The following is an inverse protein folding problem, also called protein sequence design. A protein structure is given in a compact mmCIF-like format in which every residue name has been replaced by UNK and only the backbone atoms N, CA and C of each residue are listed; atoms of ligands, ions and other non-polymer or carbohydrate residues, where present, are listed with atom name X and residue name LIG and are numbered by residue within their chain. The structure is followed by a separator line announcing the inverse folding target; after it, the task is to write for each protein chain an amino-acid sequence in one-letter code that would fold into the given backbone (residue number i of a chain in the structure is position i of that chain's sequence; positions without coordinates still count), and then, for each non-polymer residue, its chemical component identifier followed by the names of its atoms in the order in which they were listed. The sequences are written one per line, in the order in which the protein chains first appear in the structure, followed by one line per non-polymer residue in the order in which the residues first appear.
data_IF_453392113802
#
_entry.id   IF_453392113802
#
_cell.length_a   1.000
_cell.length_b   1.000
_cell.length_c   1.000
_cell.angle_alpha   90.00
_cell.angle_beta   90.00
_cell.angle_gamma   90.00
#
_symmetry.space_group_name_H-M   'P 1'
#
loop_
_entity.id
_entity.type
_entity.pdbx_description
1 polymer ?
#
# COMPACT_ATOMS: atom_id res chain seq x y z
N UNK A 1 18.02 7.03 -5.84
CA UNK A 1 18.02 7.73 -4.46
C UNK A 1 19.29 6.99 -3.42
N UNK A 2 19.22 8.34 -2.60
CA UNK A 2 20.37 8.80 -1.70
C UNK A 2 20.25 7.45 -0.57
N UNK A 3 20.67 6.89 0.30
CA UNK A 3 20.08 5.98 1.35
C UNK A 3 20.78 6.50 2.91
N UNK A 4 21.69 7.40 2.63
CA UNK A 4 22.56 7.84 3.52
C UNK A 4 21.53 8.26 4.90
N UNK A 5 20.12 8.56 4.63
CA UNK A 5 19.40 9.28 5.45
C UNK A 5 18.49 8.25 6.38
N UNK A 6 18.43 6.71 5.77
CA UNK A 6 17.40 5.56 5.68
C UNK A 6 18.40 4.76 6.60
N UNK A 7 19.96 5.04 7.29
CA UNK A 7 20.60 3.76 7.70
C UNK A 7 20.12 3.56 8.69
N UNK A 8 20.07 1.84 8.80
CA UNK A 8 19.72 1.55 10.17
C UNK A 8 17.85 1.52 9.99
N UNK A 9 17.10 1.98 9.61
CA UNK A 9 15.71 2.19 10.13
C UNK A 9 15.19 0.89 9.08
N UNK A 10 13.97 0.32 9.31
CA UNK A 10 13.02 -0.62 8.99
C UNK A 10 12.50 0.40 7.95
N UNK A 11 12.31 -0.29 6.56
CA UNK A 11 11.66 0.38 5.58
C UNK A 11 10.43 -0.12 5.00
N UNK A 12 9.22 0.25 4.85
CA UNK A 12 8.12 -0.54 3.86
C UNK A 12 7.65 0.06 2.67
N UNK A 13 7.96 -0.12 1.72
CA UNK A 13 7.82 0.06 0.73
C UNK A 13 6.59 -0.51 -0.61
N UNK A 14 5.90 -0.10 -0.83
CA UNK A 14 5.19 -0.38 -2.32
C UNK A 14 5.93 0.29 -3.49
N UNK A 15 5.48 -0.54 -4.67
CA UNK A 15 5.77 0.04 -6.11
C UNK A 15 5.65 -0.91 -6.75
N UNK A 16 5.95 -0.49 -8.63
CA UNK A 16 5.60 -1.60 -9.64
C UNK A 16 6.97 -1.95 -10.40
N UNK A 17 7.25 -3.30 -10.76
CA UNK A 17 8.29 -3.78 -11.00
C UNK A 17 7.75 -3.38 -12.53
N UNK A 18 8.88 -2.28 -13.09
CA UNK A 18 9.18 -2.06 -14.00
C UNK A 18 9.87 -2.83 -14.96
N UNK A 19 11.21 -3.15 -14.62
CA UNK A 19 12.33 -4.07 -15.12
C UNK A 19 12.75 -5.04 -14.76
N UNK A 20 13.27 -6.23 -15.07
CA UNK A 20 13.75 -7.55 -15.07
C UNK A 20 14.82 -7.85 -15.56
N UNK A 21 15.91 -8.21 -15.37
CA UNK A 21 17.49 -8.59 -15.76
C UNK A 21 17.99 -9.82 -14.78
N UNK A 22 17.97 -11.55 -15.52
CA UNK A 22 18.84 -12.50 -14.88
C UNK A 22 19.33 -12.59 -15.56
N UNK A 23 20.29 -13.62 -14.80
CA UNK A 23 21.90 -14.55 -15.29
C UNK A 23 22.50 -14.83 -14.27
N UNK A 24 23.31 -15.24 -14.94
CA UNK A 24 24.73 -15.95 -14.10
C UNK A 24 25.80 -15.24 -13.87
N UNK A 25 26.32 -15.50 -12.91
CA UNK A 25 27.44 -15.02 -12.11
C UNK A 25 28.88 -15.58 -12.97
N UNK A 26 29.98 -15.25 -12.64
CA UNK A 26 31.26 -15.92 -13.43
C UNK A 26 31.65 -17.11 -12.55
N UNK A 27 30.79 -17.32 -11.49
CA UNK A 27 30.73 -18.51 -10.46
C UNK A 27 29.56 -19.29 -10.76
N UNK A 28 28.74 -18.79 -11.50
CA UNK A 28 27.47 -19.87 -11.97
C UNK A 28 26.29 -19.65 -11.15
N UNK A 29 26.56 -18.90 -10.01
CA UNK A 29 25.27 -18.40 -9.34
C UNK A 29 24.44 -17.28 -10.16
N UNK A 30 23.10 -17.86 -10.29
CA UNK A 30 22.09 -17.12 -10.65
C UNK A 30 21.94 -15.60 -9.65
N UNK A 31 21.52 -14.38 -10.70
CA UNK A 31 21.11 -13.50 -9.71
C UNK A 31 19.80 -12.77 -10.66
N UNK A 32 19.29 -11.60 -10.08
CA UNK A 32 18.57 -10.84 -11.07
C UNK A 32 18.69 -9.80 -10.46
N UNK A 33 18.32 -8.77 -10.88
CA UNK A 33 18.12 -6.99 -11.04
C UNK A 33 17.00 -7.23 -11.31
N UNK A 34 16.15 -5.86 -10.39
CA UNK A 34 14.70 -6.00 -10.32
C UNK A 34 15.07 -3.74 -10.07
N UNK A 35 13.77 -3.64 -11.09
CA UNK A 35 14.11 -2.22 -10.93
C UNK A 35 12.20 -2.12 -10.40
N UNK A 36 11.91 -0.91 -9.51
CA UNK A 36 10.37 -1.30 -8.57
C UNK A 36 10.41 0.62 -8.89
N UNK A 37 9.26 1.13 -9.15
CA UNK A 37 9.38 2.20 -8.70
C UNK A 37 7.67 2.36 -8.35
N UNK A 38 7.96 3.77 -8.12
CA UNK A 38 6.21 4.25 -7.06
C UNK A 38 6.36 6.05 -7.72
N UNK A 39 5.35 6.62 -7.06
CA UNK A 39 5.13 8.11 -7.30
C UNK A 39 6.34 9.14 -6.73
N UNK A 40 7.36 8.48 -5.68
CA UNK A 40 8.09 9.27 -5.57
C UNK A 40 9.74 9.13 -6.18
N UNK A 41 9.59 8.06 -6.76
CA UNK A 41 11.05 7.63 -7.61
C UNK A 41 11.08 6.14 -8.25
N UNK A 42 12.45 5.71 -7.85
CA UNK A 42 12.77 4.17 -8.08
C UNK A 42 13.80 3.19 -8.05
N UNK A 43 14.30 2.18 -7.13
CA UNK A 43 14.94 1.80 -6.92
C UNK A 43 15.61 0.29 -7.78
N UNK A 44 16.60 0.13 -7.54
CA UNK A 44 17.20 -1.23 -8.13
C UNK A 44 17.68 -1.91 -6.96
N UNK A 45 16.97 -3.86 -6.93
CA UNK A 45 16.96 -4.74 -6.16
C UNK A 45 17.94 -5.61 -6.98
N UNK A 46 19.21 -5.57 -6.21
CA UNK A 46 19.77 -6.99 -6.65
C UNK A 46 19.74 -8.18 -5.66
N UNK A 47 19.67 -9.58 -6.01
CA UNK A 47 19.32 -10.41 -5.50
C UNK A 47 20.27 -11.32 -6.10
N UNK A 48 21.35 -12.49 -5.49
CA UNK A 48 22.04 -13.24 -6.10
C UNK A 48 21.94 -14.47 -5.31
N UNK A 49 22.11 -15.59 -5.55
CA UNK A 49 22.05 -17.08 -5.37
C UNK A 49 20.97 -17.54 -5.06
N UNK A 50 20.56 -18.22 -3.99
CA UNK A 50 19.48 -18.50 -3.64
C UNK A 50 18.38 -18.14 -3.17
N UNK A 51 18.49 -16.56 -2.39
CA UNK A 51 17.72 -15.01 -2.67
C UNK A 51 17.35 -14.88 -3.87
N UNK A 52 17.51 -15.13 -4.95
CA UNK A 52 17.15 -14.75 -6.15
C UNK A 52 16.06 -16.06 -6.18
N UNK A 53 16.19 -17.26 -6.85
CA UNK A 53 15.80 -18.41 -6.97
C UNK A 53 14.32 -17.72 -5.80
N UNK A 54 14.56 -17.79 -4.78
CA UNK A 54 13.20 -17.84 -3.51
C UNK A 54 12.57 -16.69 -4.07
N UNK A 55 12.77 -15.52 -4.22
CA UNK A 55 12.15 -14.11 -4.75
C UNK A 55 11.83 -14.13 -6.05
N UNK A 56 12.18 -14.79 -7.55
CA UNK A 56 12.00 -14.27 -8.28
C UNK A 56 10.58 -14.05 -8.87
N UNK A 57 10.06 -15.10 -8.34
CA UNK A 57 8.57 -15.40 -8.53
C UNK A 57 7.53 -13.78 -8.23
N UNK A 58 8.18 -12.76 -7.30
CA UNK A 58 7.13 -11.69 -7.21
C UNK A 58 8.30 -10.85 -8.28
N UNK A 59 9.40 -10.84 -9.02
CA UNK A 59 10.00 -9.73 -9.60
C UNK A 59 9.03 -10.45 -11.18
N UNK A 60 8.16 -9.33 -11.52
CA UNK A 60 7.79 -9.81 -12.94
C UNK A 60 6.93 -8.95 -13.52
N UNK A 61 7.52 -8.19 -14.06
CA UNK A 61 7.39 -6.82 -15.22
C UNK A 61 5.65 -6.26 -14.89
N UNK A 62 5.52 -5.59 -14.36
CA UNK A 62 3.97 -5.12 -14.11
C UNK A 62 3.08 -5.44 -12.58
N UNK A 63 3.81 -6.48 -11.81
CA UNK A 63 3.50 -6.65 -10.18
C UNK A 63 3.78 -5.50 -9.51
N UNK A 64 2.49 -5.70 -8.85
CA UNK A 64 2.43 -4.08 -7.76
C UNK A 64 3.40 -5.39 -6.57
N UNK A 65 4.23 -4.85 -5.97
CA UNK A 65 5.03 -4.98 -4.63
C UNK A 65 4.42 -4.79 -3.32
N UNK A 66 4.56 -5.23 -2.33
CA UNK A 66 4.55 -4.56 -0.86
C UNK A 66 5.82 -5.23 -0.26
N UNK A 67 6.71 -4.49 -0.16
CA UNK A 67 8.09 -4.67 1.08
C UNK A 67 8.40 -4.46 2.20
N UNK A 68 8.92 -5.01 2.74
CA UNK A 68 9.49 -4.67 3.56
C UNK A 68 10.68 -5.06 3.81
N UNK A 69 11.91 -4.49 4.50
CA UNK A 69 12.84 -4.21 4.28
C UNK A 69 13.71 -3.27 5.63
N UNK A 70 15.23 -3.37 5.10
CA UNK A 70 15.95 -2.84 6.52
C UNK A 70 17.32 -2.11 5.67
N UNK A 71 17.61 -0.60 5.42
CA UNK A 71 18.10 -0.35 5.13
C UNK A 71 20.25 -0.24 5.60
N UNK A 72 20.78 -1.39 5.31
CA UNK A 72 22.07 -1.71 5.99
C UNK A 72 23.27 -0.86 4.89
N UNK A 73 24.59 -1.31 5.57
CA UNK A 73 25.61 -1.11 4.67
C UNK A 73 26.14 -1.73 3.46
N UNK A 74 26.19 -2.02 2.65
CA UNK A 74 26.55 -2.67 1.43
C UNK A 74 28.08 -3.90 2.04
N UNK A 75 27.91 -5.47 1.91
CA UNK A 75 28.71 -5.63 3.02
C UNK A 75 30.50 -5.46 1.87
N UNK A 76 30.70 -5.32 0.89
CA UNK A 76 31.89 -4.64 0.03
C UNK A 76 32.08 -2.96 0.27
N UNK A 77 31.11 -2.42 0.89
CA UNK A 77 31.46 -1.10 0.81
C UNK A 77 30.64 -0.59 1.98
N UNK A 78 31.19 -0.13 2.85
CA UNK A 78 30.42 0.18 4.20
C UNK A 78 30.29 1.73 4.33
N UNK A 79 30.85 2.22 3.36
CA UNK A 79 30.36 3.87 2.96
C UNK A 79 29.03 3.98 2.07
N UNK A 80 28.40 2.58 1.47
CA UNK A 80 27.22 2.49 0.67
C UNK A 80 26.61 2.04 1.89
N UNK A 81 24.98 2.30 0.93
CA UNK A 81 23.90 1.38 1.63
C UNK A 81 23.01 1.10 0.91
N UNK A 82 22.63 -0.21 0.91
CA UNK A 82 21.24 -0.97 0.24
C UNK A 82 20.50 -0.79 1.28
N UNK A 83 19.21 -1.24 0.47
CA UNK A 83 17.77 -1.97 0.79
C UNK A 83 17.71 -3.45 0.99
N UNK A 84 18.15 -4.11 2.15
CA UNK A 84 17.89 -5.55 2.41
C UNK A 84 16.17 -6.25 2.51
N UNK A 85 15.58 -6.53 1.54
CA UNK A 85 14.61 -7.09 1.62
C UNK A 85 13.93 -9.01 2.42
N UNK A 86 13.55 -7.98 3.48
CA UNK A 86 13.12 -9.44 4.38
C UNK A 86 11.64 -9.77 3.89
N UNK A 87 10.92 -9.19 3.39
CA UNK A 87 9.57 -9.51 2.77
C UNK A 87 8.97 -9.09 1.87
N UNK A 88 8.27 -10.09 0.78
CA UNK A 88 7.61 -9.84 -0.42
C UNK A 88 6.78 -10.12 -0.67
N UNK A 89 5.40 -9.69 -0.76
CA UNK A 89 4.18 -9.82 -1.11
C UNK A 89 3.98 -9.30 -2.34
N UNK A 90 2.08 -9.60 -2.78
CA UNK A 90 2.07 -8.80 -3.54
C UNK A 90 0.89 -7.59 -3.22
N UNK A 91 0.70 -6.58 -3.27
CA UNK A 91 0.06 -5.47 -2.97
C UNK A 91 -1.35 -5.65 -2.84
N UNK A 92 -2.06 -6.30 -3.77
CA UNK A 92 -3.44 -6.50 -3.51
C UNK A 92 -3.71 -7.64 -2.63
N UNK A 93 -2.99 -8.68 -2.17
CA UNK A 93 -3.38 -9.45 -1.76
C UNK A 93 -3.06 -8.93 -0.16
N UNK A 94 -2.39 -7.97 0.47
CA UNK A 94 -1.82 -7.15 1.43
C UNK A 94 -2.43 -5.83 1.76
N UNK A 95 -3.10 -5.56 0.88
CA UNK A 95 -4.32 -4.34 0.89
C UNK A 95 -5.14 -4.67 1.80
N UNK A 96 -5.91 -5.81 2.35
CA UNK A 96 -6.91 -5.28 3.43
C UNK A 96 -6.44 -5.70 5.14
N UNK A 97 -4.68 -5.96 4.72
CA UNK A 97 -3.95 -6.14 6.25
C UNK A 97 -3.49 -4.82 6.13
N UNK A 98 -3.40 -3.88 5.46
CA UNK A 98 -2.36 -2.82 5.45
C UNK A 98 -3.41 -2.00 5.83
N UNK A 99 -4.66 -1.74 5.35
CA UNK A 99 -5.57 -0.79 5.42
C UNK A 99 -6.22 -1.13 6.52
N UNK A 100 -6.08 -0.26 8.05
CA UNK A 100 -7.15 -0.68 8.82
C UNK A 100 -8.68 0.45 9.05
N UNK A 101 -8.89 1.26 8.41
CA UNK A 101 -9.88 1.89 8.45
C UNK A 101 -9.91 3.25 7.09
N UNK A 102 -10.99 3.36 6.96
CA UNK A 102 -11.87 4.84 6.10
C UNK A 102 -12.73 5.24 6.92
N UNK A 103 -12.13 7.09 7.06
CA UNK A 103 -12.77 8.14 7.47
C UNK A 103 -13.09 8.45 6.63
N UNK A 104 -14.46 8.68 6.83
CA UNK A 104 -15.34 9.48 5.78
C UNK A 104 -15.47 11.02 6.54
N UNK A 105 -15.84 12.06 6.29
CA UNK A 105 -15.66 13.40 6.52
C UNK A 105 -16.99 13.62 6.10
N UNK A 106 -17.85 14.10 6.23
CA UNK A 106 -19.72 14.67 5.79
C UNK A 106 -19.80 15.70 6.34
N UNK A 107 -20.72 16.58 5.73
CA UNK A 107 -21.76 17.44 6.47
C UNK A 107 -22.57 17.08 7.01
N UNK A 108 -23.49 17.73 7.97
CA UNK A 108 -24.54 16.44 8.36
C UNK A 108 -25.93 16.57 7.39
N UNK A 109 -25.77 17.72 6.45
CA UNK A 109 -26.91 17.96 5.49
C UNK A 109 -26.83 16.80 4.62
N UNK A 110 -25.64 16.62 4.34
CA UNK A 110 -25.26 15.40 2.82
C UNK A 110 -25.62 13.74 3.42
N UNK A 111 -25.82 13.55 5.11
CA UNK A 111 -26.19 12.19 5.42
C UNK A 111 -27.93 12.27 5.25
N UNK A 112 -28.52 12.34 4.03
CA UNK A 112 -29.72 12.08 4.09
C UNK A 112 -30.17 10.60 3.76
N UNK A 113 -31.45 10.10 3.51
CA UNK A 113 -31.87 9.05 3.56
C UNK A 113 -30.90 8.03 2.15
N UNK A 114 -30.89 8.62 1.18
CA UNK A 114 -30.94 8.41 -0.05
C UNK A 114 -29.16 8.07 0.17
N UNK A 115 -28.37 8.93 0.59
CA UNK A 115 -27.02 8.51 0.63
C UNK A 115 -27.03 7.16 1.53
N UNK A 116 -27.34 7.13 2.76
CA UNK A 116 -27.61 6.33 3.81
C UNK A 116 -28.11 5.03 2.75
N UNK A 117 -28.91 4.88 2.12
CA UNK A 117 -29.69 3.58 1.24
C UNK A 117 -28.60 3.15 0.38
N UNK A 118 -27.89 4.24 -0.89
CA UNK A 118 -27.00 3.76 -1.48
C UNK A 118 -25.94 3.12 -0.64
N UNK A 119 -25.26 3.49 0.00
CA UNK A 119 -23.60 3.54 0.37
C UNK A 119 -23.96 2.42 1.36
N UNK A 120 -25.05 1.69 2.12
CA UNK A 120 -25.42 1.08 3.08
C UNK A 120 -25.47 -0.31 2.03
N UNK A 121 -25.86 -0.09 0.97
CA UNK A 121 -26.18 -1.61 -0.28
C UNK A 121 -24.60 -1.56 -0.48
N UNK A 122 -23.98 -0.35 -1.29
CA UNK A 122 -22.87 -0.87 -1.46
C UNK A 122 -21.85 -1.58 -0.72
N UNK A 123 -21.52 -0.88 0.88
CA UNK A 123 -20.77 -1.70 1.93
C UNK A 123 -21.27 -3.11 2.03
N UNK A 124 -22.67 -3.10 2.29
CA UNK A 124 -22.96 -4.82 2.29
C UNK A 124 -22.59 -5.98 0.76
N UNK A 125 -22.65 -5.55 -0.12
CA UNK A 125 -21.79 -6.04 -1.27
C UNK A 125 -20.50 -6.25 -1.55
N UNK A 126 -19.59 -5.41 -0.43
CA UNK A 126 -17.71 -5.45 -0.20
C UNK A 126 -17.88 -5.45 1.18
N UNK A 127 -18.14 -6.81 1.97
CA UNK A 127 -17.62 -7.42 3.29
C UNK A 127 -16.00 -7.13 3.40
N UNK A 128 -15.43 -6.96 3.96
CA UNK A 128 -14.31 -7.29 4.47
C UNK A 128 -13.72 -6.67 5.98
N UNK A 129 -12.64 -6.27 6.36
CA UNK A 129 -12.18 -6.28 7.34
C UNK A 129 -11.81 -4.77 8.03
N UNK A 130 -11.55 -3.69 6.78
CA UNK A 130 -11.34 -2.31 7.04
C UNK A 130 -12.62 -1.87 7.90
N UNK A 131 -11.87 -0.96 8.93
CA UNK A 131 -13.09 -0.43 9.96
C UNK A 131 -13.68 0.89 9.30
N UNK A 132 -15.27 1.06 8.79
CA UNK A 132 -16.20 2.17 8.89
C UNK A 132 -16.22 3.55 9.76
N UNK A 133 -15.49 4.71 9.62
CA UNK A 133 -15.65 5.55 10.79
C UNK A 133 -16.49 6.51 9.71
N UNK A 134 -17.06 7.59 9.94
CA UNK A 134 -17.92 8.57 9.84
C UNK A 134 -17.29 9.63 10.78
N UNK A 135 -16.95 10.73 9.89
CA UNK A 135 -16.97 12.12 11.04
C UNK A 135 -17.91 13.43 10.62
N UNK A 136 -19.16 13.32 11.29
CA UNK A 136 -19.94 14.22 10.63
C UNK A 136 -20.07 15.55 11.24
N UNK A 137 -19.86 16.84 10.54
CA UNK A 137 -20.08 17.90 10.94
C UNK A 137 -21.36 18.57 10.59
N UNK A 138 -21.49 19.85 11.74
CA UNK A 138 -22.99 20.25 12.01
C UNK A 138 -22.47 21.40 11.48
N UNK A 139 -23.90 22.64 11.21
CA UNK A 139 -23.69 23.92 10.40
C UNK A 139 -22.99 25.09 11.40
N UNK A 140 -22.50 24.30 13.01
CA UNK A 140 -22.15 24.98 14.03
C UNK A 140 -20.59 24.80 14.17
N UNK A 141 -20.40 23.91 13.59
CA UNK A 141 -19.01 23.39 13.13
C UNK A 141 -18.35 21.98 14.50
N UNK A 142 -19.73 21.45 14.92
CA UNK A 142 -19.36 20.55 15.92
C UNK A 142 -18.86 19.48 15.32
N UNK A 143 -18.30 18.57 15.88
CA UNK A 143 -18.26 17.01 15.11
C UNK A 143 -18.36 16.28 15.59
N UNK A 144 -19.34 15.11 15.17
CA UNK A 144 -19.86 13.95 15.40
C UNK A 144 -19.18 12.89 14.87
N UNK A 145 -17.77 11.89 15.46
CA UNK A 145 -17.85 10.60 15.16
C UNK A 145 -18.52 9.44 15.60
N UNK A 146 -18.69 8.72 14.65
CA UNK A 146 -19.87 7.31 14.43
C UNK A 146 -18.33 6.22 13.37
N UNK A 147 -18.73 5.22 14.38
CA UNK A 147 -18.21 4.08 13.77
C UNK A 147 -18.88 3.06 13.53
N UNK A 148 -18.79 2.20 12.85
CA UNK A 148 -19.50 1.11 11.91
C UNK A 148 -19.35 -0.14 12.40
N UNK A 149 -19.31 -0.32 14.13
CA UNK A 149 -18.93 -1.51 14.61
C UNK A 149 -19.32 -2.97 13.97
N UNK A 150 -20.47 -3.02 13.39
CA UNK A 150 -20.99 -4.30 12.58
C UNK A 150 -20.39 -4.57 11.38
N UNK A 151 -20.46 -3.55 10.65
CA UNK A 151 -19.87 -3.21 8.90
C UNK A 151 -18.62 -2.97 9.12
N UNK A 152 -17.57 -3.97 8.44
CA UNK A 152 -16.59 -4.22 7.91
C UNK A 152 -16.60 -4.04 6.35
N UNK A 153 -16.02 -3.00 5.86
CA UNK A 153 -15.70 -3.14 4.21
C UNK A 153 -14.45 -4.00 3.90
N UNK A 154 -14.24 -4.13 2.49
CA UNK A 154 -13.45 -4.36 1.85
C UNK A 154 -13.29 -3.15 0.59
N UNK A 155 -12.26 -2.26 0.76
CA UNK A 155 -11.88 -1.08 0.37
C UNK A 155 -11.63 -1.01 -0.97
N UNK A 156 -13.05 -1.45 -2.23
CA UNK A 156 -12.66 -1.94 -3.07
C UNK A 156 -12.79 -0.20 -3.94
N UNK A 157 -12.81 -0.86 -5.58
CA UNK A 157 -12.63 0.77 -6.24
C UNK A 157 -14.11 1.49 -6.26
N UNK A 158 -15.24 0.50 -6.51
CA UNK A 158 -16.59 0.96 -6.44
C UNK A 158 -16.95 2.17 -5.59
N UNK A 159 -16.48 1.73 -4.04
CA UNK A 159 -16.94 2.41 -2.93
C UNK A 159 -15.92 3.99 -3.23
N UNK A 160 -14.49 3.81 -3.20
CA UNK A 160 -13.58 5.47 -3.60
C UNK A 160 -14.29 5.90 -4.82
N UNK A 161 -14.63 5.09 -5.77
CA UNK A 161 -15.87 6.52 -6.93
C UNK A 161 -16.89 6.58 -6.83
N UNK A 162 -17.62 6.27 -5.64
CA UNK A 162 -19.21 6.70 -4.95
C UNK A 162 -18.36 7.62 -4.09
N UNK A 163 -17.61 7.53 -3.41
CA UNK A 163 -16.67 8.79 -2.48
C UNK A 163 -16.30 10.01 -3.38
N UNK A 164 -15.80 9.71 -4.21
CA UNK A 164 -15.47 10.35 -5.42
C UNK A 164 -16.58 11.15 -6.12
N UNK A 165 -17.69 10.62 -5.90
CA UNK A 165 -19.03 11.26 -6.79
C UNK A 165 -19.13 12.37 -5.90
N UNK A 166 -18.97 11.84 -4.81
CA UNK A 166 -20.18 13.23 -3.65
C UNK A 166 -19.23 14.08 -3.49
N UNK A 167 -19.23 15.27 -4.35
CA UNK A 167 -18.71 16.91 -4.18
C UNK A 167 -18.52 17.58 -2.78
N UNK A 168 -19.53 17.07 -1.58
CA UNK A 168 -19.25 17.37 -0.54
C UNK A 168 -18.21 16.29 0.66
N UNK A 169 -18.20 15.66 0.43
CA UNK A 169 -17.84 14.31 1.13
C UNK A 169 -16.04 14.58 0.69
N UNK A 170 -15.37 14.12 1.51
CA UNK A 170 -13.91 14.04 2.27
C UNK A 170 -13.54 12.07 2.33
N UNK A 171 -12.23 11.90 2.51
CA UNK A 171 -12.19 10.57 2.81
C UNK A 171 -10.65 10.37 3.51
N UNK A 172 -10.16 9.49 4.34
CA UNK A 172 -8.87 9.60 4.56
C UNK A 172 -9.08 7.70 4.66
N UNK A 173 -8.10 7.24 4.14
CA UNK A 173 -7.37 5.80 4.08
C UNK A 173 -6.16 5.58 5.22
N UNK A 174 -6.61 5.16 6.67
CA UNK A 174 -5.31 4.73 7.48
C UNK A 174 -4.91 3.52 7.88
#
# INVERSE_FOLDING_TARGET
VDLTPLQNHDLVMGGIVTSVREGYTKNGKPYGISKVEDYTGSYEFAFFGNEWVEKKNFFNVGMFLFMKGKCQPKQWRQDEYEVKVNTIELLPDVKEEVIEQLTVYAPLAEINDEFIEEFSSLVKEHPGKVLLKFIVKDEDGQHVGLVAREMKINLQKEIIAYLNSQSMLSYKIN
#
